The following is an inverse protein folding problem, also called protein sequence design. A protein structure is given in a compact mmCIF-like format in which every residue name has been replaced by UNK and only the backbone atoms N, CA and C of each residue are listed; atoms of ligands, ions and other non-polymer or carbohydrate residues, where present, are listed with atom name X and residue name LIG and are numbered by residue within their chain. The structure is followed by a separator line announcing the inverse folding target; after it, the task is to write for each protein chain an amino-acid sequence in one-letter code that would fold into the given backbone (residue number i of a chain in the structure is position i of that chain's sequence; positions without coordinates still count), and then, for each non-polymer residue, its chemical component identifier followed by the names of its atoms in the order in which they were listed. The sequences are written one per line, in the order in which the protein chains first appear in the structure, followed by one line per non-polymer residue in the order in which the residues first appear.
data_IF_546274472651
#
_entry.id   IF_546274472651
#
_cell.length_a   1.000
_cell.length_b   1.000
_cell.length_c   1.000
_cell.angle_alpha   90.00
_cell.angle_beta   90.00
_cell.angle_gamma   90.00
#
_symmetry.space_group_name_H-M   'P 1'
#
loop_
_entity.id
_entity.type
_entity.pdbx_description
1 polymer ?
#
# COMPACT_ATOMS: atom_id res chain seq x y z
N UNK A 1 -1.47 -7.78 -10.16
CA UNK A 1 0.03 -7.37 -11.12
C UNK A 1 0.76 -8.57 -11.18
N UNK A 2 1.02 -9.20 -10.30
CA UNK A 2 2.31 -10.62 -10.07
C UNK A 2 2.10 -11.42 -11.22
N UNK A 3 0.78 -11.68 -10.40
CA UNK A 3 -0.07 -12.86 -10.89
C UNK A 3 -0.30 -13.04 -12.61
N UNK A 4 -0.67 -11.68 -12.90
CA UNK A 4 -0.67 -11.40 -14.52
C UNK A 4 0.89 -10.97 -15.49
N UNK A 5 1.60 -11.39 -14.73
CA UNK A 5 3.41 -11.48 -15.31
C UNK A 5 3.58 -10.11 -15.63
N UNK A 6 2.99 -8.56 -14.69
CA UNK A 6 3.20 -7.69 -15.46
C UNK A 6 4.51 -7.33 -14.50
N UNK A 7 5.62 -6.46 -14.98
CA UNK A 7 6.77 -6.35 -14.78
C UNK A 7 6.83 -5.43 -13.75
N UNK A 8 7.01 -5.81 -12.14
CA UNK A 8 6.73 -4.77 -11.27
C UNK A 8 8.49 -4.46 -10.41
N UNK A 9 8.86 -3.29 -9.96
CA UNK A 9 10.04 -3.17 -9.60
C UNK A 9 10.11 -3.95 -7.73
N UNK A 10 9.00 -4.06 -6.88
CA UNK A 10 8.66 -4.46 -5.83
C UNK A 10 7.25 -4.88 -5.36
N UNK A 11 7.11 -5.93 -4.53
CA UNK A 11 5.70 -5.99 -3.94
C UNK A 11 5.32 -4.23 -2.95
N UNK A 12 3.88 -3.80 -3.00
CA UNK A 12 3.96 -3.02 -2.23
C UNK A 12 2.84 -3.37 -1.56
N UNK A 13 2.39 -3.25 -0.12
CA UNK A 13 1.34 -3.23 0.66
C UNK A 13 0.98 -2.44 1.49
N UNK A 14 -0.29 -1.91 1.87
CA UNK A 14 -0.48 -0.36 2.62
C UNK A 14 -1.25 -0.96 3.77
N UNK A 15 -1.37 -0.72 4.68
CA UNK A 15 -1.98 -0.84 6.22
C UNK A 15 -2.59 0.35 6.46
N UNK A 16 -3.79 -0.02 7.26
CA UNK A 16 -4.95 1.22 7.84
C UNK A 16 -4.68 1.49 9.48
N UNK A 17 -4.49 2.81 10.01
CA UNK A 17 -3.74 2.64 11.22
C UNK A 17 -5.17 4.06 12.00
N UNK A 18 -5.14 3.62 13.07
CA UNK A 18 -5.88 4.10 13.98
C UNK A 18 -5.68 4.73 14.82
N UNK A 19 -5.70 6.26 15.99
CA UNK A 19 -5.27 7.17 16.87
C UNK A 19 -5.92 7.09 17.34
N UNK A 20 -6.00 6.79 18.83
CA UNK A 20 -7.07 7.41 19.92
C UNK A 20 -6.96 7.90 20.94
N UNK A 21 -7.10 9.30 21.50
CA UNK A 21 -6.35 9.85 22.30
C UNK A 21 -7.47 10.09 23.63
N UNK A 22 -7.08 9.95 25.05
CA UNK A 22 -8.03 10.26 25.98
C UNK A 22 -7.07 11.21 27.23
N UNK A 23 -7.87 11.92 27.08
CA UNK A 23 -6.48 13.10 28.26
C UNK A 23 -4.86 13.43 27.66
N UNK A 24 -4.02 12.63 28.49
CA UNK A 24 -3.12 12.89 28.01
C UNK A 24 -2.03 11.45 27.56
N UNK A 25 -3.27 10.63 27.23
CA UNK A 25 -2.58 9.14 26.69
C UNK A 25 -3.27 8.83 25.31
N UNK A 26 -2.20 8.24 24.57
CA UNK A 26 -2.89 7.46 23.22
C UNK A 26 -2.81 6.32 23.19
N UNK A 27 -3.76 5.59 22.48
CA UNK A 27 -3.41 4.37 21.81
C UNK A 27 -3.25 4.11 19.94
N UNK A 28 -2.11 3.80 19.42
CA UNK A 28 -2.08 3.56 17.91
C UNK A 28 -2.92 1.88 17.95
N UNK A 29 -4.00 2.13 16.88
CA UNK A 29 -4.55 0.85 16.37
C UNK A 29 -3.85 0.72 14.96
N UNK A 30 -3.65 -0.73 14.52
CA UNK A 30 -2.49 -1.53 13.82
C UNK A 30 -4.11 -2.47 12.88
N UNK A 31 -4.01 -2.28 11.84
CA UNK A 31 -5.18 -2.82 10.82
C UNK A 31 -6.04 -2.64 11.67
N UNK A 32 -6.86 -1.13 11.48
CA UNK A 32 -8.22 -0.99 12.10
C UNK A 32 -9.63 -1.47 11.14
N UNK A 33 -10.25 -2.02 11.94
CA UNK A 33 -11.52 -1.91 11.33
C UNK A 33 -12.73 -0.81 11.06
N UNK A 34 -13.78 -0.53 10.51
CA UNK A 34 -14.59 0.05 10.30
C UNK A 34 -14.95 0.75 11.36
N UNK A 35 -15.69 0.29 12.67
CA UNK A 35 -16.17 0.59 13.98
C UNK A 35 -14.98 1.47 14.22
N UNK A 36 -13.23 1.29 14.60
CA UNK A 36 -12.33 1.43 15.13
C UNK A 36 -11.98 2.85 14.23
N UNK A 37 -12.27 3.05 12.92
CA UNK A 37 -12.05 3.96 12.13
C UNK A 37 -13.32 5.73 12.50
N UNK A 38 -14.70 5.00 12.31
CA UNK A 38 -15.56 5.79 13.07
C UNK A 38 -14.89 6.30 13.78
N UNK A 39 -14.96 5.55 15.57
CA UNK A 39 -14.85 6.17 17.10
C UNK A 39 -13.08 7.04 16.93
N UNK A 40 -12.53 6.76 16.12
CA UNK A 40 -10.73 6.89 16.25
C UNK A 40 -10.95 8.49 16.15
N UNK A 41 -10.29 8.81 16.57
CA UNK A 41 -9.69 10.43 16.77
C UNK A 41 -8.81 11.02 15.37
N UNK A 42 -7.99 9.99 14.64
CA UNK A 42 -6.93 10.37 13.30
C UNK A 42 -7.12 8.72 13.36
N UNK A 43 -7.22 8.76 11.64
CA UNK A 43 -6.88 7.47 10.98
C UNK A 43 -5.98 7.82 9.69
N UNK A 44 -4.85 6.88 9.63
CA UNK A 44 -4.31 7.38 8.08
C UNK A 44 -3.66 5.71 7.64
N UNK A 45 -3.98 6.15 6.34
CA UNK A 45 -3.70 4.85 5.27
C UNK A 45 -2.10 5.24 5.19
N UNK A 46 -1.48 3.93 5.14
CA UNK A 46 0.23 4.24 4.50
C UNK A 46 0.14 2.68 3.67
N UNK A 47 0.97 2.94 2.11
CA UNK A 47 1.54 2.11 1.36
C UNK A 47 3.38 2.00 0.94
N UNK A 48 3.18 1.12 0.76
CA UNK A 48 5.26 0.74 0.51
C UNK A 48 5.39 -0.04 0.09
N UNK A 49 6.99 0.15 -0.39
CA UNK A 49 7.54 -1.52 -0.29
C UNK A 49 8.00 -1.69 1.34
N UNK A 50 9.46 -2.74 1.14
CA UNK A 50 10.14 -2.79 2.22
C UNK A 50 11.08 -1.98 2.33
N UNK A 51 11.50 -0.78 1.36
CA UNK A 51 12.51 0.02 1.26
C UNK A 51 11.35 1.82 1.12
N UNK A 52 10.83 2.06 1.25
CA UNK A 52 10.04 2.76 1.57
C UNK A 52 8.65 2.90 1.60
N UNK A 53 8.02 4.16 2.09
CA UNK A 53 6.29 4.75 1.99
C UNK A 53 6.08 5.08 0.49
N UNK A 54 5.12 4.38 -0.31
CA UNK A 54 4.90 5.06 -1.58
C UNK A 54 3.53 5.61 -1.63
N UNK A 55 2.78 5.96 -0.68
CA UNK A 55 1.48 6.67 -0.76
C UNK A 55 1.40 6.65 0.74
N UNK A 56 0.54 7.72 1.43
CA UNK A 56 0.57 7.86 2.46
C UNK A 56 -0.99 8.92 2.60
N UNK A 57 -1.68 8.54 3.42
CA UNK A 57 -3.14 9.34 3.60
C UNK A 57 -3.42 9.57 4.54
N UNK A 58 -3.60 11.10 5.11
CA UNK A 58 -4.02 10.82 6.84
C UNK A 58 -5.64 11.76 7.21
N UNK A 59 -6.39 11.53 7.94
CA UNK A 59 -7.42 11.72 7.97
C UNK A 59 -7.30 12.42 9.52
N UNK A 60 -7.33 13.70 9.54
CA UNK A 60 -7.06 14.41 11.37
C UNK A 60 -8.51 14.64 11.57
N UNK A 61 -9.60 14.02 12.99
CA UNK A 61 -10.98 15.00 13.13
C UNK A 61 -10.42 15.66 14.43
N UNK A 62 -9.23 15.59 14.86
CA UNK A 62 -8.87 16.48 16.11
C UNK A 62 -8.05 17.91 15.48
N UNK A 63 -7.90 18.95 16.20
CA UNK A 63 -7.26 20.28 16.03
C UNK A 63 -5.26 19.73 15.37
N UNK A 64 -4.87 18.75 16.07
CA UNK A 64 -3.54 18.49 15.71
C UNK A 64 -2.93 16.85 16.19
N UNK A 65 -2.09 16.68 15.71
CA UNK A 65 -0.96 15.70 16.41
C UNK A 65 0.05 15.81 16.71
N UNK A 66 1.21 15.53 17.08
CA UNK A 66 2.49 15.78 18.10
C UNK A 66 3.18 15.27 17.07
N UNK A 67 4.42 15.55 17.31
CA UNK A 67 5.45 15.13 15.74
C UNK A 67 5.92 13.47 16.27
N UNK A 68 6.10 13.63 17.60
CA UNK A 68 6.38 12.50 18.30
C UNK A 68 5.14 11.12 18.41
N UNK A 69 4.40 11.51 19.07
CA UNK A 69 3.47 10.45 18.15
C UNK A 69 3.70 9.78 16.81
N UNK A 70 3.33 11.28 15.68
CA UNK A 70 2.95 10.57 14.52
C UNK A 70 4.24 9.75 13.86
N UNK A 71 5.47 9.98 14.43
CA UNK A 71 6.90 8.93 14.16
C UNK A 71 6.43 8.02 14.50
N UNK A 72 6.14 8.13 15.78
CA UNK A 72 5.55 6.29 16.46
C UNK A 72 4.45 5.91 16.04
N UNK A 73 3.63 6.24 15.66
CA UNK A 73 2.65 5.58 14.52
C UNK A 73 3.16 5.39 12.94
N UNK A 74 4.30 5.93 12.53
CA UNK A 74 4.88 5.50 11.62
C UNK A 74 5.25 4.72 11.45
N UNK A 75 5.96 4.05 12.70
CA UNK A 75 6.88 2.73 12.96
C UNK A 75 6.32 1.51 12.98
N UNK A 76 4.64 1.84 14.02
CA UNK A 76 3.96 0.89 13.72
C UNK A 76 3.32 0.59 12.64
N UNK A 77 3.01 1.79 11.28
CA UNK A 77 2.46 0.83 10.61
C UNK A 77 3.49 0.65 10.04
N UNK A 78 5.13 0.88 9.88
CA UNK A 78 6.15 -0.02 9.24
C UNK A 78 6.13 -1.44 9.62
N UNK A 79 6.16 -1.82 10.60
CA UNK A 79 6.26 -3.21 10.96
C UNK A 79 4.95 -3.91 10.65
N UNK A 80 3.64 -2.77 10.95
CA UNK A 80 2.47 -3.66 10.24
C UNK A 80 2.32 -4.16 8.29
N UNK A 81 3.24 -3.41 7.92
CA UNK A 81 3.13 -3.16 6.64
C UNK A 81 4.50 -4.53 6.20
N UNK A 82 5.08 -4.38 7.21
CA UNK A 82 6.51 -5.03 6.80
C UNK A 82 6.21 -7.06 6.74
N UNK A 83 4.82 -6.92 8.28
CA UNK A 83 4.79 -7.95 8.44
C UNK A 83 3.40 -8.68 7.28
N UNK A 84 2.66 -7.60 6.56
CA UNK A 84 2.05 -8.30 5.17
C UNK A 84 2.57 -8.48 4.04
N UNK A 85 3.75 -7.60 3.93
CA UNK A 85 4.89 -7.80 2.60
C UNK A 85 4.98 -9.23 2.66
N UNK A 86 5.47 -9.77 3.82
CA UNK A 86 6.51 -10.97 4.12
C UNK A 86 5.58 -12.25 3.77
N UNK A 87 3.85 -12.14 4.18
CA UNK A 87 3.27 -12.97 3.91
C UNK A 87 2.96 -13.11 2.41
N UNK A 88 2.81 -11.62 1.65
CA UNK A 88 2.73 -11.31 0.01
C UNK A 88 4.07 -12.24 -0.31
N UNK A 89 5.30 -12.51 0.06
CA UNK A 89 6.83 -12.83 -0.74
C UNK A 89 6.34 -14.27 -0.54
N UNK A 90 5.66 -14.69 0.37
CA UNK A 90 5.90 -16.13 0.07
C UNK A 90 4.56 -16.59 -0.75
N UNK A 91 3.69 -15.77 -0.47
CA UNK A 91 2.82 -16.43 -1.74
C UNK A 91 3.14 -16.01 -3.40
N UNK A 92 3.48 -15.36 -3.33
CA UNK A 92 4.35 -14.96 -4.62
C UNK A 92 4.98 -16.09 -5.18
N UNK A 93 5.79 -16.79 -4.67
CA UNK A 93 6.49 -18.09 -4.83
C UNK A 93 5.57 -19.12 -5.52
N UNK A 94 4.59 -19.40 -5.23
CA UNK A 94 3.75 -20.21 -6.03
C UNK A 94 2.75 -19.57 -6.95
N UNK A 95 3.07 -18.36 -7.50
CA UNK A 95 2.41 -17.90 -8.69
C UNK A 95 2.73 -18.62 -10.12
N UNK A 96 1.97 -18.98 -10.66
CA UNK A 96 2.43 -19.52 -12.12
C UNK A 96 1.43 -18.70 -13.00
N UNK A 97 2.15 -17.92 -14.07
CA UNK A 97 1.66 -17.34 -14.90
C UNK A 97 1.02 -17.90 -16.26
N UNK A 98 -0.19 -18.07 -16.35
CA UNK A 98 -1.02 -18.46 -17.69
C UNK A 98 -0.97 -17.55 -18.89
N UNK A 99 0.00 -18.13 -19.52
CA UNK A 99 -0.29 -17.41 -20.54
C UNK A 99 -0.80 -16.94 -21.79
N UNK A 100 -1.45 -18.73 -21.80
CA UNK A 100 -3.05 -19.13 -22.85
C UNK A 100 -4.05 -17.83 -22.89
N UNK A 101 -4.20 -17.06 -21.64
CA UNK A 101 -5.72 -16.58 -21.53
C UNK A 101 -4.87 -15.04 -21.26
N UNK A 102 -4.16 -14.38 -21.60
CA UNK A 102 -3.70 -13.09 -22.02
C UNK A 102 -3.38 -12.55 -22.84
N UNK A 103 -3.95 -11.36 -23.27
CA UNK A 103 -3.98 -10.72 -24.87
C UNK A 103 -2.68 -10.91 -25.20
N UNK A 104 -2.72 -11.05 -26.39
CA UNK A 104 -1.35 -10.86 -27.22
C UNK A 104 -1.01 -9.84 -28.19
N UNK A 105 0.08 -9.26 -28.23
CA UNK A 105 0.29 -7.78 -29.04
C UNK A 105 1.43 -8.10 -29.77
N UNK A 106 1.36 -8.23 -31.12
CA UNK A 106 1.99 -7.88 -32.30
C UNK A 106 2.17 -6.55 -32.88
N UNK A 107 3.81 -6.07 -32.53
CA UNK A 107 4.08 -5.02 -32.82
C UNK A 107 5.27 -5.13 -33.92
N UNK A 108 4.89 -4.35 -35.13
CA UNK A 108 5.45 -4.00 -36.48
C UNK A 108 5.28 -2.25 -37.15
N UNK A 109 6.64 -2.13 -37.26
CA UNK A 109 7.17 -0.60 -38.13
C UNK A 109 6.63 -0.62 -39.07
N UNK A 110 6.11 0.47 -39.63
CA UNK A 110 5.53 0.39 -41.16
C UNK A 110 6.44 2.18 -41.34
N UNK A 111 6.81 2.24 -42.34
CA UNK A 111 7.93 3.19 -42.84
C UNK A 111 6.66 4.34 -42.95
N UNK A 112 7.00 5.70 -42.37
CA UNK A 112 6.66 6.76 -42.31
C UNK A 112 6.12 7.11 -43.30
N UNK A 113 6.53 7.29 -44.69
CA UNK A 113 5.82 7.34 -46.01
C UNK A 113 5.00 6.54 -46.59
N UNK A 114 4.17 5.52 -45.92
CA UNK A 114 3.24 4.58 -46.17
C UNK A 114 1.92 5.38 -45.01
N UNK A 115 2.29 5.91 -44.07
CA UNK A 115 0.68 5.96 -43.36
C UNK A 115 -0.43 6.45 -43.97
N UNK A 116 -0.44 7.35 -45.16
CA UNK A 116 -0.86 8.16 -45.91
C UNK A 116 -1.80 7.25 -46.99
N UNK A 117 -1.37 5.95 -47.02
CA UNK A 117 -1.75 5.11 -47.99
C UNK A 117 -3.18 4.37 -47.19
#
# INVERSE_FOLDING_TARGET
LKAAGVPSLKLVAGVAMGLIFEDNKHAVLTDIMGLEDHDGDMDFKVAGSKDGVTALQMDIKLGGIDQETLKQALYQAKEGRIHILNIMEEAVKEIIVNEEVLPKLELFSVDPSKIVD
#
